data_IF_941266908655
#
_entry.id   IF_941266908655
#
_cell.length_a   1.000
_cell.length_b   1.000
_cell.length_c   1.000
_cell.angle_alpha   90.00
_cell.angle_beta   90.00
_cell.angle_gamma   90.00
#
_symmetry.space_group_name_H-M   'P 1'
#
loop_
_entity.id
_entity.type
_entity.pdbx_description
1 polymer ?
#
# COMPACT_ATOMS: atom_id res chain seq x y z
N UNK A 1 -1.11 28.48 11.19
CA UNK A 1 0.08 28.40 10.17
C UNK A 1 1.48 27.48 10.64
N UNK A 2 0.93 26.13 10.45
CA UNK A 2 2.25 25.40 11.37
C UNK A 2 3.43 25.29 10.80
N UNK A 3 4.52 25.64 11.36
CA UNK A 3 5.98 25.89 11.20
C UNK A 3 6.77 24.39 9.86
N UNK A 4 6.31 25.33 8.90
CA UNK A 4 7.30 25.16 8.08
C UNK A 4 8.45 24.08 8.04
N UNK A 5 7.98 22.59 8.80
CA UNK A 5 9.56 21.49 8.98
C UNK A 5 10.64 22.33 8.02
N UNK A 6 11.48 22.98 8.33
CA UNK A 6 12.71 23.49 7.80
C UNK A 6 12.80 22.65 6.54
N UNK A 7 13.75 23.21 5.21
CA UNK A 7 13.37 21.94 4.57
C UNK A 7 14.77 20.67 4.65
N UNK A 8 15.79 21.00 5.73
CA UNK A 8 16.64 20.21 6.33
C UNK A 8 15.91 19.16 7.35
N UNK A 9 14.80 18.86 8.13
CA UNK A 9 14.28 18.36 8.50
C UNK A 9 13.39 17.51 7.75
N UNK A 10 12.94 17.86 6.46
CA UNK A 10 12.48 16.82 5.55
C UNK A 10 13.31 15.81 4.92
N UNK A 11 14.65 16.45 4.84
CA UNK A 11 15.64 15.45 4.04
C UNK A 11 16.28 14.52 4.87
N UNK A 12 15.97 15.32 6.19
CA UNK A 12 16.64 14.09 7.48
C UNK A 12 15.43 13.04 7.14
N UNK A 13 14.15 13.16 7.06
CA UNK A 13 13.28 12.41 7.34
C UNK A 13 13.36 11.58 6.10
N UNK A 14 13.44 12.06 4.79
CA UNK A 14 14.06 11.23 3.65
C UNK A 14 14.90 10.29 3.65
N UNK A 15 15.99 10.90 4.41
CA UNK A 15 17.12 10.01 4.63
C UNK A 15 17.07 8.50 5.33
N UNK A 16 16.04 9.01 6.57
CA UNK A 16 15.91 7.76 7.99
C UNK A 16 15.37 7.02 6.70
N UNK A 17 14.35 7.07 6.22
CA UNK A 17 13.07 6.31 5.04
C UNK A 17 14.23 5.51 4.02
N UNK A 18 15.04 6.13 3.23
CA UNK A 18 16.06 5.74 2.44
C UNK A 18 16.60 4.67 3.19
N UNK A 19 17.33 4.56 3.99
CA UNK A 19 18.09 4.00 5.31
C UNK A 19 17.37 2.79 5.17
N UNK A 20 16.14 3.21 5.60
CA UNK A 20 14.94 2.35 6.82
C UNK A 20 14.56 1.35 5.32
N UNK A 21 14.56 1.66 4.27
CA UNK A 21 14.08 0.71 2.94
C UNK A 21 15.03 -0.24 2.35
N UNK A 22 16.06 0.71 2.28
CA UNK A 22 17.46 -0.32 1.89
C UNK A 22 18.00 -1.34 2.82
N UNK A 23 18.06 -1.25 3.98
CA UNK A 23 18.22 -2.03 5.25
C UNK A 23 16.90 -3.23 5.07
N UNK A 24 15.66 -3.07 4.98
CA UNK A 24 14.76 -3.85 4.46
C UNK A 24 14.81 -4.72 3.32
N UNK A 25 14.96 -4.11 2.08
CA UNK A 25 15.57 -4.76 1.38
C UNK A 25 16.94 -5.77 1.02
N UNK A 26 17.68 -5.43 1.99
CA UNK A 26 18.89 -6.67 2.13
C UNK A 26 18.65 -7.66 2.97
N UNK A 27 17.73 -6.94 4.02
CA UNK A 27 17.01 -8.95 4.41
C UNK A 27 16.40 -9.58 3.70
N UNK A 28 15.41 -8.75 3.14
CA UNK A 28 14.83 -9.97 2.17
C UNK A 28 15.28 -10.18 1.19
N UNK A 29 16.28 -9.62 0.23
CA UNK A 29 17.31 -10.38 -0.42
C UNK A 29 18.22 -11.34 0.14
N UNK A 30 18.18 -11.38 1.39
CA UNK A 30 19.22 -12.23 1.89
C UNK A 30 18.26 -13.68 2.12
N UNK A 31 17.10 -13.27 2.65
CA UNK A 31 15.90 -14.60 2.67
C UNK A 31 15.80 -14.90 1.30
N UNK A 32 15.68 -14.61 0.47
CA UNK A 32 15.96 -15.11 -0.87
C UNK A 32 16.70 -15.88 -1.43
N UNK A 33 17.79 -15.33 -1.17
CA UNK A 33 19.16 -16.15 -1.78
C UNK A 33 19.31 -17.09 -0.73
N UNK A 34 18.73 -17.29 0.61
CA UNK A 34 19.03 -18.32 1.73
C UNK A 34 17.92 -19.80 1.46
N UNK A 35 16.68 -19.44 0.92
CA UNK A 35 15.70 -20.06 0.89
C UNK A 35 15.13 -19.96 -0.86
N UNK A 36 15.62 -20.63 -1.69
CA UNK A 36 15.22 -20.33 -2.84
C UNK A 36 13.89 -21.32 -3.67
N UNK A 37 13.60 -22.47 -2.73
CA UNK A 37 12.53 -23.21 -2.24
C UNK A 37 11.56 -22.72 -2.52
N UNK A 38 11.38 -21.50 -1.53
CA UNK A 38 9.87 -20.73 -0.96
C UNK A 38 9.32 -19.55 -1.87
N UNK A 39 8.77 -20.27 -3.29
CA UNK A 39 8.06 -19.37 -4.21
C UNK A 39 6.90 -18.91 -3.85
N UNK A 40 6.59 -18.72 -2.25
CA UNK A 40 5.58 -17.65 -2.00
C UNK A 40 5.28 -16.38 -0.99
N UNK A 41 6.65 -15.83 -1.69
CA UNK A 41 6.90 -14.48 -1.02
C UNK A 41 7.06 -14.38 0.00
N UNK A 42 6.77 -12.77 0.60
CA UNK A 42 7.22 -12.45 2.01
C UNK A 42 6.46 -13.50 3.20
N UNK A 43 5.22 -14.06 2.97
CA UNK A 43 4.72 -14.99 3.81
C UNK A 43 4.79 -16.20 4.14
N UNK A 44 5.66 -16.57 3.07
CA UNK A 44 6.60 -18.41 2.88
C UNK A 44 7.94 -18.25 3.82
N UNK A 45 8.46 -17.04 3.84
CA UNK A 45 10.07 -16.76 4.75
C UNK A 45 9.45 -16.41 6.04
N UNK A 46 8.07 -15.94 6.49
CA UNK A 46 7.87 -15.30 7.76
C UNK A 46 7.09 -16.78 8.24
N UNK A 47 6.32 -17.11 8.20
CA UNK A 47 5.95 -18.92 7.95
C UNK A 47 7.01 -20.35 8.33
N UNK A 48 7.70 -19.51 7.45
CA UNK A 48 9.23 -21.01 7.92
C UNK A 48 10.48 -20.66 8.85
N UNK A 49 10.27 -19.18 9.03
CA UNK A 49 11.27 -18.61 10.30
C UNK A 49 10.25 -17.94 11.37
N UNK A 50 9.18 -18.05 11.81
CA UNK A 50 8.65 -17.43 12.96
C UNK A 50 7.82 -18.29 13.45
N UNK A 51 7.23 -19.42 12.35
CA UNK A 51 5.91 -20.44 12.66
C UNK A 51 4.54 -19.40 12.65
N UNK A 52 3.84 -20.17 12.60
CA UNK A 52 2.05 -19.20 11.31
C UNK A 52 1.78 -18.12 12.32
N UNK A 53 1.87 -17.77 13.59
CA UNK A 53 1.75 -16.37 14.05
C UNK A 53 2.42 -14.98 13.73
N UNK A 54 3.84 -15.26 13.66
CA UNK A 54 4.28 -14.24 13.15
C UNK A 54 3.73 -13.98 11.81
N UNK A 55 4.32 -15.22 11.32
CA UNK A 55 3.38 -14.68 9.42
C UNK A 55 2.26 -14.49 9.26
N UNK A 56 1.16 -14.55 10.21
CA UNK A 56 -0.27 -14.39 10.33
C UNK A 56 0.07 -12.81 10.38
N UNK A 57 0.78 -12.31 11.50
CA UNK A 57 0.67 -10.61 12.09
C UNK A 57 1.30 -10.10 11.21
N UNK A 58 1.82 -10.19 9.89
CA UNK A 58 3.10 -9.49 9.25
C UNK A 58 1.97 -9.60 7.83
N UNK A 59 1.22 -10.65 7.31
CA UNK A 59 0.38 -10.87 6.38
C UNK A 59 -0.95 -9.91 7.07
N UNK A 60 -1.73 -9.95 8.10
CA UNK A 60 -2.39 -9.09 8.60
C UNK A 60 -2.06 -7.33 8.39
N UNK A 61 -1.26 -7.12 9.29
CA UNK A 61 -0.52 -5.70 8.78
C UNK A 61 -0.42 -5.56 7.68
N UNK A 62 0.35 -6.11 6.41
CA UNK A 62 0.30 -5.90 4.90
C UNK A 62 -1.52 -5.68 4.51
N UNK A 63 -2.22 -6.57 5.12
CA UNK A 63 -3.43 -6.48 4.37
C UNK A 63 -4.33 -5.27 4.73
N UNK A 64 -3.72 -4.70 5.94
CA UNK A 64 -4.62 -3.00 6.69
C UNK A 64 -4.00 -2.27 6.24
N UNK A 65 -2.43 -2.56 6.10
CA UNK A 65 -2.01 -1.34 5.08
C UNK A 65 -2.36 -0.90 3.55
N UNK A 66 -2.70 -2.32 3.11
CA UNK A 66 -3.36 -1.84 1.51
C UNK A 66 -5.07 -1.37 1.44
N UNK A 67 -5.36 -1.75 2.29
CA UNK A 67 -6.65 -0.98 3.23
C UNK A 67 -6.49 0.18 3.69
N UNK A 68 -5.82 0.71 4.44
CA UNK A 68 -5.81 2.12 4.79
C UNK A 68 -5.15 2.68 3.62
N UNK A 69 -4.26 2.24 2.71
CA UNK A 69 -3.58 2.89 1.84
C UNK A 69 -4.42 3.60 0.31
N UNK A 70 -5.47 2.61 0.16
CA UNK A 70 -6.62 2.42 -0.64
C UNK A 70 -7.45 3.92 -0.22
N UNK A 71 -7.91 3.73 1.17
CA UNK A 71 -8.84 4.35 1.72
C UNK A 71 -7.92 6.51 1.43
N UNK A 72 -7.21 6.16 2.19
CA UNK A 72 -6.14 7.32 1.88
C UNK A 72 -5.75 7.74 0.69
N UNK A 73 -5.96 6.89 -0.85
CA UNK A 73 -5.62 7.37 -2.00
C UNK A 73 -6.99 7.74 -2.61
N UNK A 74 -7.88 6.98 -2.38
CA UNK A 74 -8.92 8.23 -2.58
C UNK A 74 -9.61 9.54 -1.98
N UNK A 75 -10.00 8.95 -0.32
CA UNK A 75 -9.83 10.72 0.25
C UNK A 75 -8.83 11.43 -0.18
N UNK A 76 -7.68 11.35 -0.65
CA UNK A 76 -6.24 12.36 -1.45
C UNK A 76 -7.12 13.03 -2.77
N UNK A 77 -7.59 12.02 -3.60
CA UNK A 77 -8.05 12.20 -4.87
C UNK A 77 -9.31 12.78 -4.69
N UNK A 78 -10.27 12.84 -3.80
CA UNK A 78 -11.59 13.95 -3.95
C UNK A 78 -11.36 14.84 -2.86
N UNK A 79 -10.28 14.73 -2.37
CA UNK A 79 -9.52 16.19 -2.08
C UNK A 79 -9.24 17.10 -2.85
N UNK A 80 -8.54 16.43 -3.47
CA UNK A 80 -7.97 17.32 -5.14
C UNK A 80 -8.80 17.41 -5.71
N UNK A 81 -9.84 16.64 -5.78
CA UNK A 81 -11.06 17.25 -6.51
C UNK A 81 -12.25 18.57 -5.93
N UNK A 82 -12.04 18.28 -5.05
CA UNK A 82 -12.64 19.11 -4.31
C UNK A 82 -12.41 20.65 -5.15
N UNK A 83 -11.31 20.92 -4.95
CA UNK A 83 -10.64 22.32 -5.14
C UNK A 83 -10.77 22.83 -6.75
N UNK A 84 -11.48 21.66 -7.31
CA UNK A 84 -12.64 22.40 -8.54
C UNK A 84 -13.72 22.11 -8.53
N UNK A 85 -14.47 21.43 -7.59
CA UNK A 85 -15.97 21.90 -7.59
C UNK A 85 -16.05 21.08 -6.25
N UNK A 86 -16.70 22.40 -5.23
CA UNK A 86 -16.87 22.35 -4.13
C UNK A 86 -17.68 21.49 -3.54
N UNK A 87 -18.83 20.96 -4.12
CA UNK A 87 -19.15 19.38 -3.63
C UNK A 87 -18.79 18.80 -2.81
N UNK A 88 -17.11 18.20 -3.15
CA UNK A 88 -16.69 17.41 -2.95
C UNK A 88 -15.58 17.61 -1.50
N UNK A 89 -15.57 19.26 -0.98
CA UNK A 89 -15.20 19.30 0.15
C UNK A 89 -13.88 19.02 0.63
N UNK A 90 -13.10 18.53 1.65
CA UNK A 90 -12.17 17.86 1.90
C UNK A 90 -11.96 17.07 1.78
N UNK A 91 -12.80 16.07 0.57
CA UNK A 91 -12.63 14.54 0.32
C UNK A 91 -13.35 13.58 1.22
N UNK A 92 -13.95 14.30 2.30
CA UNK A 92 -14.68 13.59 3.51
C UNK A 92 -16.39 13.99 3.21
N UNK A 93 -16.84 14.33 2.38
CA UNK A 93 -18.47 14.63 2.07
C UNK A 93 -18.88 13.08 1.75
N UNK A 94 -20.19 13.13 2.02
CA UNK A 94 -20.93 11.81 1.87
C UNK A 94 -20.90 11.83 0.04
N UNK A 95 -21.04 12.93 -0.41
CA UNK A 95 -20.69 12.47 -1.90
C UNK A 95 -19.44 12.05 -2.67
N UNK A 96 -18.23 12.21 -1.80
CA UNK A 96 -17.21 12.39 -2.16
C UNK A 96 -17.20 10.44 -1.56
N UNK A 97 -17.49 10.06 -0.91
CA UNK A 97 -17.28 8.59 -0.26
C UNK A 97 -18.17 7.52 -1.37
N UNK A 98 -19.38 8.07 -2.08
CA UNK A 98 -20.30 7.70 -3.02
C UNK A 98 -19.52 7.40 -4.22
N UNK A 99 -18.82 8.57 -4.69
CA UNK A 99 -18.42 8.14 -5.89
C UNK A 99 -16.84 7.71 -5.58
N UNK A 100 -15.97 7.40 -4.61
CA UNK A 100 -15.00 6.82 -4.09
C UNK A 100 -15.64 5.48 -3.84
N UNK A 101 -16.32 4.80 -3.01
CA UNK A 101 -17.08 3.50 -3.16
C UNK A 101 -17.27 2.79 -4.45
N UNK A 102 -17.91 3.99 -5.60
CA UNK A 102 -18.11 3.58 -6.82
C UNK A 102 -17.09 3.57 -7.81
N UNK A 103 -16.07 4.56 -7.25
CA UNK A 103 -14.54 4.56 -8.48
C UNK A 103 -13.73 3.04 -7.61
N UNK A 104 -13.63 2.58 -6.69
CA UNK A 104 -13.20 1.43 -5.96
C UNK A 104 -13.93 0.39 -6.50
N UNK A 105 -15.36 0.19 -6.77
CA UNK A 105 -15.61 -1.20 -7.78
C UNK A 105 -15.25 -1.30 -8.60
N UNK A 106 -15.20 0.01 -9.34
CA UNK A 106 -14.99 -0.11 -11.33
C UNK A 106 -13.54 -0.18 -10.98
N UNK A 107 -12.43 -0.24 -10.59
CA UNK A 107 -11.41 -0.78 -10.52
C UNK A 107 -11.02 -1.93 -10.10
N UNK A 108 -11.90 -2.65 -8.94
CA UNK A 108 -11.84 -3.75 -9.03
C UNK A 108 -12.56 -4.61 -10.10
N UNK A 109 -13.77 -4.15 -10.59
CA UNK A 109 -13.93 -5.25 -11.48
C UNK A 109 -12.93 -5.68 -12.96
N UNK A 110 -12.37 -3.90 -13.34
CA UNK A 110 -11.39 -3.82 -14.44
C UNK A 110 -10.44 -5.16 -13.72
N UNK A 111 -9.61 -4.85 -12.17
CA UNK A 111 -8.58 -5.81 -11.81
C UNK A 111 -9.20 -6.95 -12.18
N UNK A 112 -10.45 -7.54 -11.67
CA UNK A 112 -11.31 -9.01 -11.92
C UNK A 112 -11.01 -9.47 -13.24
N UNK A 113 -11.37 -8.20 -14.18
CA UNK A 113 -11.48 -8.64 -16.10
C UNK A 113 -9.93 -8.77 -16.34
N UNK A 114 -9.15 -7.98 -15.28
CA UNK A 114 -7.83 -8.14 -15.82
C UNK A 114 -6.72 -9.68 -15.82
N UNK A 115 -7.13 -9.94 -14.20
CA UNK A 115 -6.68 -10.84 -14.40
C UNK A 115 -7.30 -12.35 -14.98
N UNK A 116 -8.64 -12.27 -15.42
CA UNK A 116 -9.03 -13.56 -16.04
C UNK A 116 -8.65 -13.37 -17.47
N UNK A 117 -7.60 -12.41 -18.53
CA UNK A 117 -7.22 -12.03 -18.93
C UNK A 117 -5.93 -12.61 -19.27
N UNK A 118 -5.38 -13.02 -18.68
CA UNK A 118 -3.75 -14.04 -18.87
C UNK A 118 -4.65 -15.48 -19.05
N UNK A 119 -4.09 -15.44 -20.42
CA UNK A 119 -3.95 -17.15 -20.75
C UNK A 119 -2.92 -17.83 -19.99
N UNK A 120 -3.21 -19.12 -19.16
CA UNK A 120 -2.08 -19.64 -18.73
C UNK A 120 -1.52 -20.22 -19.58
N UNK A 121 0.19 -19.24 -19.91
CA UNK A 121 1.06 -19.92 -20.81
C UNK A 121 1.66 -21.16 -19.92
N UNK A 122 1.38 -22.52 -20.24
CA UNK A 122 2.60 -23.85 -20.06
C UNK A 122 3.59 -23.27 -19.67
#
# INVERSE_FOLDING_TARGET
>A
MAVSAGAGAVLIGWAITAVGMLTLAFVFQTLANRKPELDGGIYAYAKAGFGDYMGFSSAWGYWMSAWLGNVSYFVLLFSTLGIFFPIFGEGNTLTAIVCASLLLWGVHFLVLRASRKRPSST
#
